data_IF_219175330440
#
_entry.id   IF_219175330440
#
_cell.length_a   1.000
_cell.length_b   1.000
_cell.length_c   1.000
_cell.angle_alpha   90.00
_cell.angle_beta   90.00
_cell.angle_gamma   90.00
#
_symmetry.space_group_name_H-M   'P 1'
#
loop_
_entity.id
_entity.type
_entity.pdbx_description
1 polymer ?
#
# COMPACT_ATOMS: atom_id res chain seq x y z
N UNK A 1 49.42 20.18 -44.35
CA UNK A 1 49.58 20.66 -42.84
C UNK A 1 47.81 20.17 -42.64
N UNK A 2 46.84 20.72 -43.53
CA UNK A 2 45.78 20.27 -43.53
C UNK A 2 45.01 18.80 -43.09
N UNK A 3 45.77 17.98 -43.74
CA UNK A 3 45.27 16.69 -44.07
C UNK A 3 46.05 15.81 -42.25
N UNK A 4 46.78 16.26 -41.90
CA UNK A 4 47.51 16.64 -40.18
C UNK A 4 46.60 16.46 -39.57
N UNK A 5 45.75 18.00 -39.31
CA UNK A 5 45.06 18.28 -38.13
C UNK A 5 43.59 17.57 -38.47
N UNK A 6 43.25 17.68 -39.54
CA UNK A 6 42.00 16.10 -39.83
C UNK A 6 42.12 14.76 -39.17
N UNK A 7 43.19 14.18 -39.36
CA UNK A 7 43.67 12.33 -38.66
C UNK A 7 43.39 12.96 -37.48
N UNK A 8 44.07 14.20 -36.76
CA UNK A 8 43.87 14.06 -35.11
C UNK A 8 42.83 14.59 -34.62
N UNK A 9 41.84 15.39 -35.42
CA UNK A 9 40.75 15.27 -34.89
C UNK A 9 39.92 14.15 -34.64
N UNK A 10 40.00 13.30 -36.23
CA UNK A 10 39.08 12.01 -35.71
C UNK A 10 39.61 11.40 -34.98
N UNK A 11 40.71 10.85 -34.23
CA UNK A 11 41.38 10.51 -33.43
C UNK A 11 40.63 11.21 -32.05
N UNK A 12 40.76 12.42 -31.58
CA UNK A 12 40.19 12.82 -30.66
C UNK A 12 38.25 12.07 -30.67
N UNK A 13 37.44 12.31 -31.59
CA UNK A 13 36.67 12.11 -31.29
C UNK A 13 36.08 10.43 -31.31
N UNK A 14 37.44 10.05 -32.06
CA UNK A 14 37.33 8.46 -31.28
C UNK A 14 37.38 8.11 -30.01
N UNK A 15 38.14 9.26 -29.64
CA UNK A 15 38.59 9.07 -27.95
C UNK A 15 37.56 8.83 -26.85
N UNK A 16 36.72 10.21 -27.54
CA UNK A 16 35.64 10.77 -27.19
C UNK A 16 34.09 10.05 -27.19
N UNK A 17 34.42 9.63 -28.24
CA UNK A 17 33.36 8.43 -28.42
C UNK A 17 33.46 7.06 -27.51
N UNK A 18 35.07 6.47 -27.09
CA UNK A 18 35.03 5.44 -26.49
C UNK A 18 34.69 5.68 -25.36
N UNK A 19 35.10 6.99 -24.52
CA UNK A 19 35.17 7.42 -23.68
C UNK A 19 33.33 7.25 -23.13
N UNK A 20 33.06 7.71 -24.01
CA UNK A 20 31.33 8.05 -23.21
C UNK A 20 30.56 6.80 -23.64
N UNK A 21 31.00 5.87 -24.36
CA UNK A 21 30.49 4.46 -24.36
C UNK A 21 30.66 3.94 -22.48
N UNK A 22 32.18 3.96 -22.14
CA UNK A 22 32.56 3.67 -21.04
C UNK A 22 31.97 4.04 -20.23
N UNK A 23 31.17 5.49 -19.79
CA UNK A 23 30.95 5.76 -19.26
C UNK A 23 29.32 5.64 -18.94
N UNK A 24 28.70 5.20 -20.21
CA UNK A 24 27.03 4.49 -20.29
C UNK A 24 27.11 3.65 -20.10
N UNK A 25 28.42 2.61 -20.16
CA UNK A 25 27.91 1.09 -19.39
C UNK A 25 28.31 1.08 -18.13
N UNK A 26 29.26 1.69 -17.49
CA UNK A 26 29.81 2.07 -16.06
C UNK A 26 28.24 2.51 -15.63
N UNK A 27 27.22 3.45 -15.71
CA UNK A 27 25.90 4.05 -15.37
C UNK A 27 25.01 2.81 -15.27
N UNK A 28 25.25 1.96 -16.41
CA UNK A 28 24.13 0.72 -17.01
C UNK A 28 24.25 -0.06 -15.71
N UNK A 29 25.87 -0.71 -15.47
CA UNK A 29 26.34 -1.65 -14.76
C UNK A 29 25.88 -1.15 -13.40
N UNK A 30 26.27 0.04 -12.35
CA UNK A 30 25.77 0.82 -11.11
C UNK A 30 24.40 0.64 -11.33
N UNK A 31 23.66 0.51 -12.02
CA UNK A 31 21.96 1.39 -12.29
C UNK A 31 21.26 -0.57 -12.16
N UNK A 32 21.86 -1.59 -12.56
CA UNK A 32 21.86 -3.21 -12.68
C UNK A 32 22.16 -3.73 -11.24
N UNK A 33 23.48 -2.95 -10.86
CA UNK A 33 23.59 -4.02 -9.13
C UNK A 33 22.90 -3.40 -8.48
N UNK A 34 22.42 -1.92 -8.41
CA UNK A 34 21.66 -1.15 -7.52
C UNK A 34 20.11 -2.57 -7.97
N UNK A 35 19.38 -2.36 -8.24
CA UNK A 35 18.14 -3.15 -8.77
C UNK A 35 18.28 -4.84 -8.53
N UNK A 36 19.74 -5.72 -8.52
CA UNK A 36 19.91 -6.40 -7.75
C UNK A 36 20.05 -6.66 -6.28
N UNK A 37 20.67 -5.29 -5.80
CA UNK A 37 20.40 -5.50 -4.47
C UNK A 37 19.10 -4.88 -4.02
N UNK A 38 18.06 -4.43 -4.15
CA UNK A 38 16.88 -3.97 -4.33
C UNK A 38 16.26 -5.16 -4.28
N UNK A 39 15.80 -6.49 -5.50
CA UNK A 39 15.31 -7.17 -5.37
C UNK A 39 15.93 -8.59 -4.39
N UNK A 40 16.93 -8.01 -4.11
CA UNK A 40 17.93 -9.11 -3.14
C UNK A 40 16.95 -8.52 -1.64
N UNK A 41 17.19 -7.48 -1.42
CA UNK A 41 16.55 -7.14 -0.32
C UNK A 41 14.75 -7.32 -0.44
N UNK A 42 14.67 -7.14 -1.46
CA UNK A 42 12.77 -7.45 -1.38
C UNK A 42 12.75 -8.73 -0.94
N UNK A 43 13.02 -9.79 -1.64
CA UNK A 43 13.15 -11.19 -1.55
C UNK A 43 13.74 -11.57 0.08
N UNK A 44 14.51 -11.61 0.43
CA UNK A 44 15.23 -11.04 2.15
C UNK A 44 13.67 -10.76 3.02
N UNK A 45 13.27 -9.43 2.64
CA UNK A 45 12.51 -8.65 3.57
C UNK A 45 11.06 -9.57 3.39
N UNK A 46 10.45 -10.07 2.23
CA UNK A 46 8.89 -10.75 2.25
C UNK A 46 9.42 -12.11 2.73
N UNK A 47 10.44 -12.69 2.66
CA UNK A 47 10.07 -14.08 3.30
C UNK A 47 10.60 -14.03 5.02
N UNK A 48 11.33 -13.01 5.14
CA UNK A 48 11.35 -12.61 6.94
C UNK A 48 10.67 -11.93 7.53
N UNK A 49 9.75 -11.47 7.09
CA UNK A 49 8.44 -10.59 7.49
C UNK A 49 7.32 -11.28 7.98
N UNK A 50 6.90 -12.18 7.57
CA UNK A 50 5.61 -13.49 8.09
C UNK A 50 4.53 -13.00 7.08
N UNK A 51 4.94 -12.35 6.48
CA UNK A 51 3.49 -11.32 5.70
C UNK A 51 3.21 -12.32 4.61
N UNK A 52 3.81 -13.67 4.44
CA UNK A 52 3.32 -14.76 3.37
C UNK A 52 2.10 -15.38 4.21
N UNK A 53 2.32 -15.52 5.68
CA UNK A 53 1.81 -16.38 6.44
C UNK A 53 0.59 -15.86 6.95
N UNK A 54 0.89 -14.21 6.82
CA UNK A 54 -0.75 -13.41 7.37
C UNK A 54 -1.51 -13.06 5.95
N UNK A 55 -0.65 -12.75 4.94
CA UNK A 55 -1.88 -12.64 3.68
C UNK A 55 -2.15 -13.83 2.92
N UNK A 56 -1.22 -15.03 3.27
CA UNK A 56 -1.42 -16.11 2.05
C UNK A 56 -0.60 -15.95 0.70
N UNK A 57 -0.27 -14.29 0.65
CA UNK A 57 0.42 -14.49 -0.45
C UNK A 57 1.98 -14.53 -0.62
N UNK A 58 2.57 -15.51 -1.36
CA UNK A 58 3.74 -15.83 -1.59
C UNK A 58 4.75 -14.40 -2.40
N UNK A 59 5.99 -15.25 -2.42
CA UNK A 59 6.80 -14.00 -2.97
C UNK A 59 6.27 -13.98 -4.35
N UNK A 60 6.29 -14.63 -5.33
CA UNK A 60 6.19 -13.60 -6.70
C UNK A 60 4.39 -13.19 -6.84
N UNK A 61 4.04 -13.45 -6.34
CA UNK A 61 2.39 -13.24 -5.88
C UNK A 61 2.68 -11.50 -5.39
N UNK A 62 3.22 -11.16 -4.30
CA UNK A 62 3.57 -9.97 -3.67
C UNK A 62 4.65 -9.00 -4.88
N UNK A 63 5.18 -9.43 -5.19
CA UNK A 63 6.44 -8.92 -5.90
C UNK A 63 6.03 -8.42 -7.24
N UNK A 64 5.40 -9.06 -8.17
CA UNK A 64 5.18 -8.87 -9.31
C UNK A 64 3.72 -7.67 -8.93
N UNK A 65 2.63 -7.97 -8.02
CA UNK A 65 1.43 -7.03 -7.87
C UNK A 65 1.66 -5.97 -7.26
N UNK A 66 1.52 -4.82 -8.04
CA UNK A 66 1.98 -3.62 -7.57
C UNK A 66 0.71 -3.22 -6.23
N UNK A 67 -0.24 -3.78 -6.17
CA UNK A 67 -1.35 -3.64 -4.68
C UNK A 67 -0.92 -4.20 -3.56
N UNK A 68 -0.71 -6.03 -3.61
CA UNK A 68 0.62 -6.57 -2.45
C UNK A 68 1.61 -5.51 -1.76
N UNK A 69 2.50 -5.30 -3.16
CA UNK A 69 3.74 -4.84 -2.46
C UNK A 69 3.50 -3.51 -2.11
N UNK A 70 2.32 -2.78 -2.11
CA UNK A 70 1.93 -1.70 -1.25
C UNK A 70 1.55 -2.45 0.05
N UNK A 71 0.94 -2.62 0.21
CA UNK A 71 0.64 -3.36 1.53
C UNK A 71 1.41 -4.07 2.18
N UNK A 72 2.25 -5.21 1.82
CA UNK A 72 3.68 -5.26 2.49
C UNK A 72 4.50 -4.55 2.82
N UNK A 73 4.66 -3.18 2.09
CA UNK A 73 5.80 -1.96 3.01
C UNK A 73 4.79 -1.26 3.53
N UNK A 74 3.64 -1.68 3.68
CA UNK A 74 3.11 -0.64 5.01
C UNK A 74 2.98 -1.90 6.35
N UNK A 75 2.41 -3.40 6.13
CA UNK A 75 2.72 -4.37 7.07
C UNK A 75 4.30 -4.40 7.78
N UNK A 76 5.49 -4.66 6.67
CA UNK A 76 6.62 -4.82 7.60
C UNK A 76 6.84 -3.41 8.36
N UNK A 77 6.41 -2.12 8.46
CA UNK A 77 6.84 -0.91 8.58
C UNK A 77 5.54 -1.27 10.06
N UNK A 78 4.37 -1.31 9.99
CA UNK A 78 3.68 -1.81 11.16
C UNK A 78 4.07 -2.81 12.29
N UNK A 79 4.98 -3.83 11.57
CA UNK A 79 5.27 -5.25 12.34
C UNK A 79 6.61 -5.04 13.58
N UNK A 80 6.61 -2.91 13.54
CA UNK A 80 7.95 -2.48 14.27
C UNK A 80 7.44 -1.81 15.43
N UNK A 81 5.76 -1.04 14.94
CA UNK A 81 5.23 -0.70 16.55
C UNK A 81 4.31 -1.83 17.02
N UNK A 82 3.31 -2.53 16.55
CA UNK A 82 3.02 -3.86 17.03
C UNK A 82 3.85 -5.17 16.96
N UNK A 83 2.63 -6.33 17.64
CA UNK A 83 3.31 -7.43 17.80
C UNK A 83 2.25 -8.32 15.77
N UNK A 84 2.96 -9.14 15.53
CA UNK A 84 2.47 -9.85 14.31
C UNK A 84 1.01 -10.17 15.09
N UNK A 85 0.49 -10.69 15.72
CA UNK A 85 -0.89 -11.36 16.01
C UNK A 85 -1.79 -10.05 16.14
N UNK A 86 -1.22 -8.59 16.24
CA UNK A 86 -2.07 -7.82 16.26
C UNK A 86 -2.45 -6.95 14.90
N UNK A 87 -1.42 -7.64 14.12
CA UNK A 87 -1.58 -7.08 11.93
C UNK A 87 -2.88 -8.31 11.83
N UNK A 88 -3.22 -8.06 11.13
CA UNK A 88 -4.51 -8.70 10.01
C UNK A 88 -4.41 -8.40 8.52
N UNK A 89 -4.67 -9.24 7.61
CA UNK A 89 -4.34 -9.10 5.92
C UNK A 89 -5.16 -9.65 5.12
N UNK A 90 -6.08 -8.86 4.44
CA UNK A 90 -6.86 -9.81 3.44
C UNK A 90 -8.04 -10.13 4.35
N UNK A 91 -8.85 -9.07 5.43
CA UNK A 91 -9.91 -9.89 6.32
C UNK A 91 -11.53 -9.75 5.18
N UNK A 92 -12.15 -10.49 4.73
CA UNK A 92 -13.08 -10.57 4.41
C UNK A 92 -14.49 -10.47 5.47
N UNK A 93 -15.34 -9.59 5.34
CA UNK A 93 -16.13 -9.65 6.46
C UNK A 93 -17.51 -9.00 5.12
N UNK A 94 -18.83 -9.61 5.69
CA UNK A 94 -20.06 -9.37 5.20
C UNK A 94 -20.19 -8.26 4.35
N UNK A 95 -20.35 -7.58 3.26
CA UNK A 95 -20.54 -6.30 2.77
C UNK A 95 -21.56 -5.45 2.60
N UNK A 96 -21.83 -4.13 2.69
CA UNK A 96 -23.22 -3.57 2.77
C UNK A 96 -23.55 -3.49 1.02
N UNK A 97 -22.71 -3.48 0.03
CA UNK A 97 -23.27 -3.49 -1.40
C UNK A 97 -22.75 -4.69 -2.16
N UNK A 98 -22.01 -5.66 -1.59
CA UNK A 98 -21.45 -6.74 -1.89
C UNK A 98 -21.11 -7.66 -1.18
N UNK A 99 -21.49 -8.95 -1.32
CA UNK A 99 -21.24 -10.03 -0.42
C UNK A 99 -20.39 -10.20 0.64
N UNK A 100 -19.62 -9.69 0.07
CA UNK A 100 -18.31 -9.20 1.26
C UNK A 100 -17.30 -8.04 0.89
N UNK A 101 -16.73 -7.58 1.88
CA UNK A 101 -15.82 -6.70 1.32
C UNK A 101 -14.41 -6.73 2.44
N UNK A 102 -13.40 -6.58 1.82
CA UNK A 102 -11.98 -6.95 1.80
C UNK A 102 -11.31 -5.94 2.38
N UNK A 103 -10.96 -5.88 3.33
CA UNK A 103 -10.09 -5.16 4.69
C UNK A 103 -8.25 -5.11 4.18
N UNK A 104 -7.56 -4.41 3.56
CA UNK A 104 -6.13 -4.85 2.78
C UNK A 104 -5.31 -5.17 4.10
N UNK A 105 -5.76 -4.46 4.96
CA UNK A 105 -4.72 -4.09 6.59
C UNK A 105 -5.28 -3.69 7.95
N UNK A 106 -5.21 -4.59 8.72
CA UNK A 106 -6.17 -4.05 10.50
C UNK A 106 -4.96 -4.03 11.36
N UNK A 107 -5.31 -3.16 11.86
CA UNK A 107 -4.44 -3.45 13.39
C UNK A 107 -5.32 -3.13 14.66
N UNK A 108 -4.99 -4.26 15.36
CA UNK A 108 -5.84 -4.65 16.33
C UNK A 108 -5.28 -3.87 18.30
N UNK A 109 -5.90 -3.23 18.72
CA UNK A 109 -5.37 -3.00 20.05
C UNK A 109 -5.55 -2.07 21.20
N UNK A 110 -5.46 -2.09 22.06
CA UNK A 110 -6.43 -1.52 23.18
C UNK A 110 -6.89 -0.06 23.06
N UNK A 111 -6.37 0.73 21.95
CA UNK A 111 -6.48 1.88 21.97
C UNK A 111 -8.06 2.03 21.04
N UNK A 112 -7.94 0.89 19.92
CA UNK A 112 -8.74 1.26 19.12
C UNK A 112 -8.59 -0.07 18.35
N UNK A 113 -9.27 -0.03 16.88
CA UNK A 113 -9.08 -0.81 15.61
C UNK A 113 -8.53 0.27 14.52
N UNK A 114 -7.38 0.23 14.36
CA UNK A 114 -6.42 1.18 13.09
C UNK A 114 -6.78 0.60 11.43
N UNK A 115 -7.84 0.79 10.72
CA UNK A 115 -8.21 -0.24 9.67
C UNK A 115 -7.69 0.52 8.18
N UNK A 116 -6.99 0.01 7.67
CA UNK A 116 -5.73 0.62 6.36
C UNK A 116 -6.77 0.38 5.21
N UNK A 117 -6.83 1.73 3.99
CA UNK A 117 -6.78 1.58 2.90
C UNK A 117 -5.27 1.67 1.78
N UNK A 118 -4.96 0.69 1.39
CA UNK A 118 -3.51 0.81 0.97
C UNK A 118 -3.80 1.44 -0.80
N UNK A 119 -3.08 2.70 -0.54
CA UNK A 119 -2.67 2.84 -2.37
C UNK A 119 -1.24 2.77 -2.80
N UNK A 120 -0.90 1.76 -3.25
CA UNK A 120 0.57 2.07 -3.97
C UNK A 120 0.90 2.99 -5.60
N UNK A 121 0.24 4.02 -5.43
CA UNK A 121 0.35 4.64 -6.72
C UNK A 121 1.09 5.96 -6.39
N UNK A 122 1.92 6.27 -7.19
CA UNK A 122 3.44 7.31 -7.65
C UNK A 122 2.34 8.56 -8.08
N UNK A 123 3.31 9.81 -8.56
CA UNK A 123 2.71 10.89 -9.04
C UNK A 123 1.80 11.27 -8.58
N UNK A 124 1.23 12.47 -8.81
CA UNK A 124 0.02 13.92 -8.54
C UNK A 124 -1.07 12.62 -8.08
N UNK A 125 -1.82 13.03 -7.44
CA UNK A 125 -3.00 12.15 -6.59
C UNK A 125 -4.14 13.51 -6.24
N UNK A 126 -5.18 13.46 -6.96
CA UNK A 126 -6.10 14.67 -7.06
C UNK A 126 -7.13 13.84 -6.55
N UNK A 127 -8.49 14.22 -5.75
CA UNK A 127 -9.82 14.07 -5.47
C UNK A 127 -10.72 14.61 -3.99
N UNK A 128 -11.67 14.68 -3.89
CA UNK A 128 -12.40 15.33 -2.64
C UNK A 128 -13.58 13.86 -2.11
N UNK A 129 -13.57 14.24 -1.39
CA UNK A 129 -14.69 13.18 -0.29
C UNK A 129 -15.49 13.10 -0.77
N UNK A 130 -16.27 13.80 -1.46
CA UNK A 130 -17.36 13.52 -2.39
C UNK A 130 -17.37 13.19 -3.88
N UNK A 131 -16.35 13.07 -4.18
CA UNK A 131 -15.87 12.46 -5.53
C UNK A 131 -16.28 11.15 -5.62
N UNK A 132 -16.79 10.42 -6.52
CA UNK A 132 -17.02 8.69 -6.60
C UNK A 132 -15.55 8.25 -6.94
N UNK A 133 -14.47 9.25 -8.15
CA UNK A 133 -13.83 8.31 -8.18
C UNK A 133 -12.38 9.59 -8.29
N UNK A 134 -11.24 9.27 -7.49
CA UNK A 134 -10.07 10.44 -7.63
C UNK A 134 -8.63 10.00 -9.17
N UNK A 135 -8.90 10.76 -8.82
CA UNK A 135 -7.75 10.68 -10.52
C UNK A 135 -5.92 11.26 -10.11
N UNK A 136 -5.07 9.73 -10.39
CA UNK A 136 -3.58 9.80 -10.19
C UNK A 136 -3.39 9.85 -11.66
N UNK A 137 -2.59 11.56 -11.56
CA UNK A 137 -1.14 11.60 -12.80
C UNK A 137 0.21 11.62 -12.90
N UNK A 138 0.52 10.56 -13.56
CA UNK A 138 1.81 10.28 -13.57
C UNK A 138 3.10 11.17 -14.71
N UNK A 139 2.06 11.53 -15.47
CA UNK A 139 3.06 12.81 -16.32
C UNK A 139 1.67 13.22 -17.15
N UNK A 140 1.56 14.29 -17.52
CA UNK A 140 0.72 14.73 -19.33
C UNK A 140 0.07 14.04 -19.74
N UNK A 141 0.00 12.87 -20.30
CA UNK A 141 -0.47 12.04 -20.93
C UNK A 141 -0.53 10.85 -20.23
N UNK A 142 -0.18 10.28 -18.90
CA UNK A 142 -0.76 9.64 -18.10
C UNK A 142 -1.86 10.10 -16.73
N UNK A 143 -2.86 9.66 -17.34
CA UNK A 143 -3.94 10.09 -16.33
C UNK A 143 -4.91 8.90 -16.07
N UNK A 144 -4.91 8.19 -14.73
CA UNK A 144 -5.85 7.50 -14.59
C UNK A 144 -6.83 7.27 -13.62
N UNK A 145 -7.89 7.32 -13.65
CA UNK A 145 -9.33 6.99 -12.53
C UNK A 145 -8.96 6.08 -11.79
N UNK A 146 -8.99 6.25 -10.81
CA UNK A 146 -9.56 5.18 -9.88
C UNK A 146 -10.56 5.05 -8.39
N UNK A 147 -11.39 4.42 -7.84
CA UNK A 147 -12.54 4.78 -7.14
C UNK A 147 -11.63 5.08 -5.67
N UNK A 148 -12.80 6.34 -5.20
CA UNK A 148 -12.19 6.85 -3.88
C UNK A 148 -11.87 5.65 -3.03
N UNK A 149 -11.26 6.05 -2.47
CA UNK A 149 -10.54 5.07 -1.15
C UNK A 149 -11.20 5.46 0.11
N UNK A 150 -11.72 6.11 0.59
CA UNK A 150 -12.52 7.02 1.89
C UNK A 150 -13.53 5.96 1.74
N UNK A 151 -14.16 6.16 0.27
CA UNK A 151 -15.55 5.18 0.65
C UNK A 151 -15.37 3.91 0.69
N UNK A 152 -14.28 3.29 0.20
CA UNK A 152 -13.54 2.06 0.60
C UNK A 152 -13.65 1.89 2.04
N UNK A 153 -12.53 3.04 2.80
CA UNK A 153 -12.32 2.56 3.78
C UNK A 153 -13.71 2.76 5.10
N UNK A 154 -14.56 3.83 4.31
CA UNK A 154 -15.84 3.78 4.76
C UNK A 154 -16.39 2.42 5.35
N UNK A 155 -16.54 1.91 3.99
CA UNK A 155 -17.68 0.60 3.68
C UNK A 155 -16.56 -0.74 4.93
N UNK A 156 -15.05 -0.90 4.86
CA UNK A 156 -14.47 -1.38 5.95
C UNK A 156 -14.87 -1.16 7.27
N UNK A 157 -14.92 0.02 7.50
CA UNK A 157 -15.32 0.56 9.22
C UNK A 157 -16.74 0.07 9.53
N UNK A 158 -17.95 0.64 8.51
CA UNK A 158 -18.46 -0.22 8.82
C UNK A 158 -19.20 -1.59 8.95
N UNK A 159 -18.20 -1.86 8.02
CA UNK A 159 -18.06 -4.06 8.17
C UNK A 159 -17.66 -4.01 9.33
N UNK A 160 -16.28 -3.70 10.03
CA UNK A 160 -16.16 -3.98 11.27
C UNK A 160 -17.08 -3.81 12.56
N UNK A 161 -17.72 -2.17 12.55
CA UNK A 161 -18.99 -1.98 13.19
C UNK A 161 -20.00 -2.76 13.49
N UNK A 162 -20.35 -3.75 12.01
CA UNK A 162 -21.29 -4.38 12.45
C UNK A 162 -20.63 -5.73 12.88
N UNK A 163 -19.98 -5.83 12.26
CA UNK A 163 -19.24 -7.76 12.42
C UNK A 163 -18.90 -7.93 13.90
N UNK A 164 -18.15 -7.16 14.77
CA UNK A 164 -17.67 -7.17 15.91
C UNK A 164 -19.00 -6.15 16.74
N UNK A 165 -19.48 -5.68 16.43
CA UNK A 165 -20.57 -5.24 17.57
C UNK A 165 -19.81 -3.73 18.40
N UNK A 166 -19.41 -3.46 17.65
CA UNK A 166 -18.12 -2.63 18.64
C UNK A 166 -18.92 -0.96 18.18
N UNK A 167 -18.37 0.14 18.61
CA UNK A 167 -18.77 1.15 18.97
C UNK A 167 -18.16 1.73 17.56
N UNK A 168 -18.99 2.92 16.85
CA UNK A 168 -18.10 3.10 15.13
C UNK A 168 -17.03 4.26 16.02
N UNK A 169 -16.93 5.07 16.98
CA UNK A 169 -15.26 5.94 17.42
C UNK A 169 -13.87 4.88 17.80
N UNK A 170 -14.74 3.75 17.85
CA UNK A 170 -13.42 2.35 18.05
C UNK A 170 -12.89 2.16 17.20
N UNK A 171 -13.03 2.75 16.14
CA UNK A 171 -11.83 2.28 14.81
C UNK A 171 -11.80 3.67 13.71
N UNK A 172 -10.42 3.11 13.97
CA UNK A 172 -9.67 4.44 12.91
C UNK A 172 -9.12 4.46 11.30
N UNK A 173 -10.21 4.93 10.73
CA UNK A 173 -9.93 4.61 9.47
C UNK A 173 -8.91 5.58 8.44
N UNK A 174 -7.75 4.94 7.94
CA UNK A 174 -6.65 5.69 7.42
C UNK A 174 -6.24 4.90 6.36
N UNK A 175 -6.39 6.12 5.58
CA UNK A 175 -6.06 5.85 3.83
C UNK A 175 -4.80 6.70 3.44
N UNK A 176 -3.53 5.10 3.46
CA UNK A 176 -2.34 5.26 3.08
C UNK A 176 -1.79 4.75 1.74
N UNK A 177 -0.91 5.98 0.82
CA UNK A 177 -0.30 6.11 -0.29
C UNK A 177 0.75 5.85 0.24
N UNK A 178 1.35 5.39 -0.80
CA UNK A 178 2.88 5.56 -0.84
C UNK A 178 3.87 6.52 -1.09
N UNK A 179 5.01 6.79 -0.57
CA UNK A 179 5.73 7.85 -0.37
C UNK A 179 5.79 8.58 -1.93
N UNK A 180 5.99 7.47 -3.02
CA UNK A 180 6.04 7.95 -4.59
C UNK A 180 5.05 8.57 -4.71
N UNK A 181 3.54 8.55 -4.09
CA UNK A 181 2.35 9.73 -4.43
C UNK A 181 3.02 11.36 -3.83
N UNK A 182 2.39 12.21 -4.75
CA UNK A 182 2.34 13.39 -3.83
C UNK A 182 1.10 14.00 -4.20
N UNK A 183 0.34 14.30 -2.75
CA UNK A 183 -0.77 14.48 -2.37
C UNK A 183 -1.40 15.82 -2.70
N UNK A 184 -2.31 16.27 -3.66
CA UNK A 184 -2.19 17.19 -3.59
C UNK A 184 -3.68 17.34 -4.52
N UNK A 185 -4.15 19.02 -3.77
CA UNK A 185 -5.72 19.27 -4.12
C UNK A 185 -6.65 18.26 -2.69
N UNK A 186 -6.46 17.47 -1.76
CA UNK A 186 -7.22 16.48 -1.47
C UNK A 186 -8.25 17.17 -0.70
N UNK A 187 -9.44 17.26 -0.88
CA UNK A 187 -10.24 17.90 0.03
C UNK A 187 -11.25 17.04 0.69
N UNK A 188 -10.48 16.86 1.88
CA UNK A 188 -11.04 15.84 3.24
C UNK A 188 -11.14 16.60 4.50
N UNK A 189 -12.17 15.92 5.35
CA UNK A 189 -11.96 16.10 6.10
C UNK A 189 -10.90 15.24 7.33
N UNK A 190 -10.95 15.68 8.67
CA UNK A 190 -9.63 15.67 9.76
C UNK A 190 -9.90 14.29 10.20
N UNK A 191 -11.21 13.88 10.43
CA UNK A 191 -12.22 12.62 10.55
C UNK A 191 -11.57 11.60 9.52
N UNK A 192 -11.25 11.49 8.34
CA UNK A 192 -11.11 10.51 7.23
C UNK A 192 -9.60 11.17 7.02
N UNK A 193 -8.50 10.87 7.62
CA UNK A 193 -6.61 10.86 7.15
C UNK A 193 -6.92 10.06 5.88
N UNK A 194 -5.68 11.46 5.04
CA UNK A 194 -5.70 10.55 4.04
C UNK A 194 -3.36 11.06 3.87
N UNK A 195 -3.15 10.24 3.94
CA UNK A 195 -1.55 10.80 3.90
C UNK A 195 -0.60 9.53 3.37
N UNK A 196 0.36 10.37 3.07
CA UNK A 196 1.96 8.85 2.97
C UNK A 196 1.67 7.76 3.87
N UNK A 197 3.03 6.97 3.24
CA UNK A 197 2.52 5.74 3.97
C UNK A 197 3.53 6.18 5.62
N UNK A 198 4.93 7.33 5.04
CA UNK A 198 5.65 7.44 6.42
C UNK A 198 4.51 8.78 7.56
N UNK A 199 3.89 9.32 7.25
CA UNK A 199 3.21 9.74 8.12
C UNK A 199 2.16 8.48 8.42
N UNK A 200 0.97 7.82 7.74
CA UNK A 200 0.61 6.71 8.48
C UNK A 200 1.41 6.34 9.66
N UNK A 201 3.26 5.57 9.53
CA UNK A 201 3.40 5.18 10.54
C UNK A 201 3.37 6.16 11.99
N UNK A 202 4.02 7.64 11.70
CA UNK A 202 3.65 8.28 12.64
C UNK A 202 2.39 8.74 13.31
N UNK A 203 1.02 8.87 12.76
CA UNK A 203 -0.31 8.91 13.25
C UNK A 203 -0.16 7.51 13.96
N UNK A 204 0.15 6.51 13.11
CA UNK A 204 0.01 4.94 13.92
C UNK A 204 0.63 4.92 15.54
N UNK A 205 1.50 5.11 14.93
CA UNK A 205 2.27 5.08 16.77
C UNK A 205 1.91 6.22 17.75
N UNK A 206 1.43 7.53 17.10
CA UNK A 206 0.76 8.29 18.25
C UNK A 206 -0.67 7.65 18.99
N UNK A 207 -1.30 7.09 18.02
CA UNK A 207 -2.59 6.46 18.49
C UNK A 207 -2.43 5.33 19.51
N UNK A 208 -1.42 4.53 19.11
CA UNK A 208 -0.81 3.57 19.98
C UNK A 208 -0.11 4.38 21.11
N UNK A 209 0.27 4.96 21.49
CA UNK A 209 1.34 5.79 22.55
C UNK A 209 0.37 6.47 23.35
N UNK A 210 -0.43 7.03 22.66
CA UNK A 210 -1.43 8.49 23.66
C UNK A 210 -3.02 8.39 23.84
N UNK A 211 -3.56 7.18 22.52
CA UNK A 211 -4.56 7.06 22.73
C UNK A 211 -5.21 6.34 24.02
N UNK A 212 -6.51 6.71 24.47
CA UNK A 212 -7.29 6.28 25.58
C UNK A 212 -7.03 4.81 25.32
N UNK A 213 -6.97 3.43 26.27
CA UNK A 213 -7.55 2.56 26.10
C UNK A 213 -9.17 2.40 25.73
N UNK A 214 -9.59 1.82 25.20
CA UNK A 214 -10.88 1.59 24.79
C UNK A 214 -11.69 0.65 25.15
N UNK A 215 -10.56 -0.82 24.92
CA UNK A 215 -11.21 -2.00 24.95
C UNK A 215 -10.20 -2.77 26.25
N UNK A 216 -10.75 -3.75 26.91
CA UNK A 216 -10.30 -4.23 28.26
C UNK A 216 -9.79 -5.30 27.43
N UNK A 217 -8.91 -6.32 28.19
CA UNK A 217 -8.27 -7.79 27.72
C UNK A 217 -9.09 -8.58 26.74
N UNK A 218 -10.72 -8.61 27.86
CA UNK A 218 -11.41 -9.70 27.37
C UNK A 218 -12.44 -9.46 25.70
N UNK A 219 -12.53 -8.07 25.74
CA UNK A 219 -12.86 -7.65 24.38
C UNK A 219 -11.86 -7.64 23.71
N UNK A 220 -11.17 -7.39 23.68
CA UNK A 220 -9.63 -7.75 22.38
C UNK A 220 -9.61 -8.88 22.28
N UNK A 221 -9.29 -9.89 23.06
CA UNK A 221 -9.27 -11.42 23.09
C UNK A 221 -10.78 -11.72 22.41
N UNK A 222 -11.92 -11.51 22.34
CA UNK A 222 -12.78 -12.00 21.76
C UNK A 222 -12.99 -11.20 20.14
N UNK A 223 -12.36 -9.90 20.44
CA UNK A 223 -12.10 -9.65 18.67
C UNK A 223 -10.94 -10.24 17.97
N UNK A 224 -10.24 -10.48 18.19
CA UNK A 224 -9.18 -11.29 17.76
C UNK A 224 -9.86 -12.56 17.55
N UNK A 225 -11.00 -13.79 18.68
CA UNK A 225 -10.96 -14.38 17.94
C UNK A 225 -11.81 -14.12 17.33
N UNK A 226 -13.15 -13.64 16.85
CA UNK A 226 -13.91 -13.56 15.79
C UNK A 226 -13.10 -12.75 14.86
N UNK A 227 -12.01 -11.90 14.36
CA UNK A 227 -11.60 -11.83 13.02
C UNK A 227 -10.96 -12.88 12.51
N UNK A 228 -10.28 -13.64 13.85
CA UNK A 228 -9.27 -14.93 12.82
C UNK A 228 -10.27 -16.26 12.30
N UNK A 229 -11.52 -16.00 13.01
CA UNK A 229 -12.99 -16.84 12.20
C UNK A 229 -13.06 -16.37 10.86
N UNK A 230 -13.11 -15.15 10.53
CA UNK A 230 -13.46 -14.27 9.14
C UNK A 230 -12.30 -13.82 8.36
N UNK A 231 -11.16 -14.64 8.84
CA UNK A 231 -9.84 -14.75 7.89
C UNK A 231 -10.26 -15.93 6.89
N UNK A 232 -10.97 -15.40 5.52
CA UNK A 232 -11.45 -16.43 4.84
C UNK A 232 -10.15 -17.04 4.15
N UNK A 233 -10.04 -18.10 3.93
CA UNK A 233 -9.22 -19.32 3.24
C UNK A 233 -9.12 -19.76 1.65
N UNK A 234 -10.64 -19.11 1.57
CA UNK A 234 -11.21 -19.90 0.23
C UNK A 234 -10.75 -18.79 -1.42
N UNK A 235 -10.28 -19.33 -2.14
CA UNK A 235 -10.16 -18.56 -3.17
C UNK A 235 -11.32 -18.04 -4.28
N UNK A 236 -12.08 -18.99 -3.85
CA UNK A 236 -13.72 -18.94 -4.50
C UNK A 236 -14.48 -17.23 -4.13
N UNK A 237 -14.02 -17.03 -2.89
CA UNK A 237 -14.55 -15.54 -2.23
C UNK A 237 -13.79 -14.56 -2.72
N UNK A 238 -12.35 -15.20 -2.85
CA UNK A 238 -11.70 -13.33 -3.39
C UNK A 238 -12.31 -13.33 -5.08
N UNK A 239 -12.61 -13.99 -5.37
CA UNK A 239 -12.82 -13.92 -7.03
C UNK A 239 -13.79 -13.34 -7.28
N UNK A 240 -14.99 -14.15 -6.21
CA UNK A 240 -16.49 -13.56 -6.42
C UNK A 240 -16.53 -11.85 -5.90
N UNK A 241 -15.74 -11.69 -4.66
CA UNK A 241 -15.68 -9.78 -4.36
C UNK A 241 -14.89 -9.67 -5.50
N UNK A 242 -13.47 -9.81 -6.43
CA UNK A 242 -13.07 -8.83 -7.20
C UNK A 242 -14.10 -8.52 -8.31
N UNK A 243 -14.89 -9.61 -8.68
CA UNK A 243 -15.84 -9.58 -9.95
C UNK A 243 -16.89 -8.40 -9.53
N UNK A 244 -17.65 -8.77 -8.38
CA UNK A 244 -18.93 -8.02 -7.80
C UNK A 244 -18.15 -6.35 -7.66
N UNK A 245 -17.31 -6.25 -7.00
CA UNK A 245 -16.32 -4.59 -7.14
C UNK A 245 -16.16 -4.32 -8.48
N UNK A 246 -15.88 -5.20 -9.51
CA UNK A 246 -15.58 -4.82 -10.89
C UNK A 246 -16.75 -4.24 -11.53
N UNK A 247 -17.73 -4.94 -11.19
CA UNK A 247 -19.21 -4.67 -12.01
C UNK A 247 -19.51 -3.38 -11.47
N UNK A 248 -19.48 -3.07 -10.22
CA UNK A 248 -20.05 -2.05 -9.40
C UNK A 248 -19.49 -0.70 -9.65
N UNK A 249 -18.19 -0.62 -10.22
CA UNK A 249 -17.04 -0.06 -10.95
C UNK A 249 -17.67 0.70 -12.36
N UNK A 250 -18.31 -0.09 -12.91
CA UNK A 250 -18.66 0.14 -14.09
C UNK A 250 -19.87 0.42 -14.38
N UNK A 251 -20.76 0.93 -13.96
CA UNK A 251 -22.16 1.09 -13.69
C UNK A 251 -21.86 2.94 -13.08
#
# INVERSE_FOLDING_TARGET
>A
MARRKKKQADIVDVFVGVASLLVTLTIFTINLLIKIICFIYDVITIYQSGYKKKSGNGFFKTYFNKGHMGEFRLYRKLKRLVKEDEIYTNIYLPGLNTTHTELDLLVVSKKGLIVYEVKNYGGYIYGSKLDTYWTQVLNYFSKHKFYNPLRQNYAHHKALENYLTIPFESVYPVVSFSNRSKLSKIQVDSTSPVMQTKNTIKYTKDILSHGPDIFSDDMLNEIKSRLNSAILKDQSTKTNHVSEVSQLIQK
#
